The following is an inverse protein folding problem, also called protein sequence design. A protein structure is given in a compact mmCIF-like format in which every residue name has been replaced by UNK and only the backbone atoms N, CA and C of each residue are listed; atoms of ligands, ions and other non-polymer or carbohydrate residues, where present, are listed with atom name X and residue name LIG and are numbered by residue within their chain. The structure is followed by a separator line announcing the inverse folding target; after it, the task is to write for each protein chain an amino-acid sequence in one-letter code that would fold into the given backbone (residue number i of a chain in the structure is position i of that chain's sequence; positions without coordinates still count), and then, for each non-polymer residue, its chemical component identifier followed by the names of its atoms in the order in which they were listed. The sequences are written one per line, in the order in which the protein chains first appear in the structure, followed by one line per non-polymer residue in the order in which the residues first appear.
data_IF_765340353110
#
_entry.id   IF_765340353110
#
_cell.length_a   1.000
_cell.length_b   1.000
_cell.length_c   1.000
_cell.angle_alpha   90.00
_cell.angle_beta   90.00
_cell.angle_gamma   90.00
#
_symmetry.space_group_name_H-M   'P 1'
#
loop_
_entity.id
_entity.type
_entity.pdbx_description
1 polymer ?
#
# COMPACT_ATOMS: atom_id res chain seq x y z
N UNK A 1 6.06 4.15 3.11
CA UNK A 1 4.72 2.76 1.97
C UNK A 1 4.13 3.38 1.58
N UNK A 2 3.55 2.94 0.39
CA UNK A 2 2.41 3.94 0.08
C UNK A 2 1.41 2.53 -0.02
N UNK A 3 0.25 3.10 0.62
CA UNK A 3 -1.30 2.52 0.69
C UNK A 3 -2.27 2.75 0.44
N UNK A 4 -2.94 1.90 -0.13
CA UNK A 4 -4.50 2.09 -0.99
C UNK A 4 -5.38 1.27 -0.09
N UNK A 5 -6.61 1.91 0.19
CA UNK A 5 -7.63 1.25 1.02
C UNK A 5 -9.58 1.68 0.73
N UNK A 6 -10.21 0.66 1.10
CA UNK A 6 -11.44 0.72 0.84
C UNK A 6 -12.19 0.95 2.49
N UNK A 7 -13.31 1.59 1.89
CA UNK A 7 -14.36 2.14 3.12
C UNK A 7 -14.26 0.30 3.85
N UNK A 8 -14.63 -0.14 5.01
CA UNK A 8 -15.45 -1.31 5.15
C UNK A 8 -16.50 -2.08 4.75
N UNK A 9 -17.63 -0.85 4.37
CA UNK A 9 -18.50 -1.43 3.70
C UNK A 9 -18.72 -1.61 2.11
N UNK A 10 -17.47 -1.07 2.10
CA UNK A 10 -16.75 -1.37 -0.10
C UNK A 10 -16.48 -2.68 0.07
N UNK A 11 -15.61 -3.26 1.31
CA UNK A 11 -14.97 -3.81 1.47
C UNK A 11 -15.75 -5.62 1.72
N UNK A 12 -16.78 -5.41 2.35
CA UNK A 12 -18.27 -6.51 2.63
C UNK A 12 -18.85 -6.66 1.78
N UNK A 13 -19.31 -5.51 0.62
CA UNK A 13 -19.93 -5.27 -0.14
C UNK A 13 -19.34 -6.27 -1.62
N UNK A 14 -18.17 -5.71 -1.89
CA UNK A 14 -17.52 -5.89 -2.98
C UNK A 14 -16.03 -6.63 -2.91
N UNK A 15 -15.82 -7.87 -2.65
CA UNK A 15 -14.67 -8.87 -1.99
C UNK A 15 -13.86 -8.87 -3.50
N UNK A 16 -14.75 -9.38 -4.33
CA UNK A 16 -14.31 -9.37 -5.91
C UNK A 16 -13.54 -8.65 -6.18
N UNK A 17 -14.14 -7.07 -6.23
CA UNK A 17 -13.59 -6.13 -6.74
C UNK A 17 -12.32 -5.74 -5.52
N UNK A 18 -12.23 -5.80 -4.80
CA UNK A 18 -10.99 -5.58 -3.93
C UNK A 18 -10.43 -6.57 -4.17
N UNK A 19 -10.43 -8.18 -4.48
CA UNK A 19 -9.33 -8.81 -4.97
C UNK A 19 -8.77 -8.49 -6.61
N UNK A 20 -9.11 -7.82 -7.07
CA UNK A 20 -9.32 -7.19 -8.48
C UNK A 20 -8.22 -6.05 -8.02
N UNK A 21 -8.47 -5.11 -7.07
CA UNK A 21 -7.74 -4.26 -7.07
C UNK A 21 -6.36 -4.21 -6.95
N UNK A 22 -6.28 -5.65 -5.94
CA UNK A 22 -4.86 -5.47 -5.37
C UNK A 22 -4.03 -6.28 -6.43
N UNK A 23 -4.71 -7.36 -7.00
CA UNK A 23 -4.10 -7.69 -7.99
C UNK A 23 -3.79 -6.82 -9.02
N UNK A 24 -4.43 -6.01 -9.65
CA UNK A 24 -3.95 -4.78 -10.36
C UNK A 24 -3.04 -3.85 -9.92
N UNK A 25 -2.95 -3.82 -8.75
CA UNK A 25 -1.90 -2.72 -8.06
C UNK A 25 -0.65 -3.83 -8.03
N UNK A 26 -0.35 -4.86 -7.99
CA UNK A 26 0.30 -5.81 -8.66
C UNK A 26 0.98 -6.08 -9.70
N UNK A 27 0.11 -5.94 -10.49
CA UNK A 27 0.01 -6.27 -12.09
C UNK A 27 1.30 -5.02 -12.56
N UNK A 28 0.49 -3.67 -11.95
CA UNK A 28 1.32 -2.01 -12.34
C UNK A 28 2.93 -2.38 -11.80
N UNK A 29 2.70 -2.80 -10.33
CA UNK A 29 4.53 -3.10 -10.03
C UNK A 29 5.19 -3.79 -11.36
N UNK A 30 4.90 -4.72 -12.34
CA UNK A 30 5.22 -5.92 -12.94
C UNK A 30 5.44 -4.77 -14.12
N UNK A 31 4.13 -3.97 -14.63
CA UNK A 31 4.69 -3.02 -15.90
C UNK A 31 5.82 -1.91 -15.00
N UNK A 32 6.48 -1.66 -14.36
CA UNK A 32 6.97 -0.96 -13.59
C UNK A 32 8.14 -1.21 -14.26
N UNK A 33 8.73 -2.63 -13.41
CA UNK A 33 9.91 -3.70 -13.98
C UNK A 33 10.01 -3.98 -15.00
N UNK A 34 9.18 -4.01 -15.88
CA UNK A 34 9.80 -4.63 -17.45
C UNK A 34 9.54 -3.24 -17.81
N UNK A 35 8.83 -2.04 -17.87
CA UNK A 35 8.86 -0.93 -18.96
C UNK A 35 9.03 0.21 -18.30
N UNK A 36 10.21 0.41 -17.26
CA UNK A 36 9.89 1.89 -16.42
C UNK A 36 10.01 3.22 -17.34
N UNK A 37 10.52 3.17 -18.37
CA UNK A 37 10.17 4.33 -19.25
C UNK A 37 8.77 4.70 -19.54
N UNK A 38 7.84 3.63 -20.27
CA UNK A 38 6.36 3.62 -20.10
C UNK A 38 5.47 4.04 -18.95
N UNK A 39 5.92 3.28 -17.67
CA UNK A 39 5.37 3.62 -16.69
C UNK A 39 5.53 4.33 -15.90
N UNK A 40 6.97 5.25 -16.02
CA UNK A 40 7.25 6.47 -15.55
C UNK A 40 7.13 8.09 -16.53
N UNK A 41 6.36 7.42 -17.65
CA UNK A 41 5.85 8.17 -18.56
C UNK A 41 4.56 8.75 -18.20
N UNK A 42 3.77 7.38 -17.75
CA UNK A 42 2.04 7.69 -17.12
C UNK A 42 1.84 8.46 -16.32
N UNK A 43 3.03 7.80 -15.10
CA UNK A 43 2.92 8.33 -13.74
C UNK A 43 3.22 10.03 -13.68
N UNK A 44 4.41 10.13 -14.44
CA UNK A 44 4.87 11.66 -14.32
C UNK A 44 4.10 12.76 -15.29
N UNK A 45 2.75 12.17 -16.31
CA UNK A 45 1.91 12.61 -16.46
C UNK A 45 1.34 13.18 -15.45
N UNK A 46 0.94 12.60 -14.98
CA UNK A 46 -0.08 13.09 -13.66
C UNK A 46 0.16 14.06 -13.07
N UNK A 47 1.54 13.41 -12.40
CA UNK A 47 2.10 14.83 -11.36
C UNK A 47 2.78 15.85 -12.07
N UNK A 48 2.62 16.14 -13.49
CA UNK A 48 3.49 17.04 -14.68
C UNK A 48 4.77 17.09 -14.78
N UNK A 49 5.33 16.00 -14.81
CA UNK A 49 6.51 15.90 -14.69
C UNK A 49 7.44 14.74 -15.81
N UNK A 50 8.09 15.21 -16.50
CA UNK A 50 8.72 14.28 -17.89
C UNK A 50 8.92 12.86 -17.37
N UNK A 51 8.82 11.82 -17.96
CA UNK A 51 8.82 10.42 -17.24
C UNK A 51 10.81 10.30 -16.81
N UNK A 52 11.65 11.06 -17.01
CA UNK A 52 13.27 11.59 -16.52
C UNK A 52 13.14 11.88 -15.10
N UNK A 53 12.22 13.02 -15.09
CA UNK A 53 12.03 13.85 -13.56
C UNK A 53 11.41 12.85 -12.61
N UNK A 54 10.55 11.85 -13.07
CA UNK A 54 9.69 10.87 -12.33
C UNK A 54 10.57 9.91 -12.44
N UNK A 55 11.32 9.41 -13.14
CA UNK A 55 12.30 8.44 -12.61
C UNK A 55 13.49 8.97 -11.41
N UNK A 56 14.12 10.11 -11.86
CA UNK A 56 15.15 10.33 -10.62
C UNK A 56 14.19 10.25 -9.35
N UNK A 57 13.24 11.04 -9.07
CA UNK A 57 12.38 10.74 -7.74
C UNK A 57 12.19 9.13 -7.68
N UNK A 58 11.63 8.59 -8.18
CA UNK A 58 11.64 7.13 -8.12
C UNK A 58 12.60 6.41 -7.67
N UNK A 59 13.30 6.64 -7.75
CA UNK A 59 14.65 5.68 -7.05
C UNK A 59 14.77 5.98 -5.80
N UNK A 60 14.01 6.77 -5.04
CA UNK A 60 14.34 6.78 -3.25
C UNK A 60 12.78 5.83 -3.21
N UNK A 61 11.51 5.25 -3.72
CA UNK A 61 10.56 4.85 -3.50
C UNK A 61 10.93 3.06 -3.90
N UNK A 62 10.40 2.31 -2.57
CA UNK A 62 10.56 1.04 -2.14
C UNK A 62 9.26 0.25 -2.77
N UNK A 63 9.55 -0.02 -3.90
CA UNK A 63 8.21 -0.81 -4.85
C UNK A 63 7.49 -1.96 -3.56
N UNK A 64 6.54 -2.28 -2.94
CA UNK A 64 6.73 -3.28 -2.25
C UNK A 64 5.22 -4.57 -3.32
N UNK A 65 6.31 -5.76 -3.60
CA UNK A 65 5.33 -6.38 -4.08
C UNK A 65 5.11 -7.79 -3.08
N UNK A 66 3.96 -8.62 -3.70
CA UNK A 66 3.50 -9.55 -2.88
C UNK A 66 3.95 -10.26 -1.50
N UNK A 67 4.88 -10.32 -2.10
CA UNK A 67 6.12 -11.20 -0.77
C UNK A 67 6.27 -10.27 -0.03
N UNK A 68 6.54 -8.55 -0.04
CA UNK A 68 6.79 -7.85 1.05
C UNK A 68 5.70 -7.44 1.67
N UNK A 69 4.57 -7.37 1.19
CA UNK A 69 3.50 -7.03 1.94
C UNK A 69 3.03 -8.45 2.64
N UNK A 70 3.20 -9.74 2.55
CA UNK A 70 3.04 -10.46 3.17
C UNK A 70 3.39 -10.46 4.32
N UNK A 71 5.19 -10.14 4.18
CA UNK A 71 6.11 -10.07 5.43
C UNK A 71 5.87 -9.14 5.76
N UNK A 72 5.68 -7.42 5.86
CA UNK A 72 4.92 -7.16 6.20
C UNK A 72 4.06 -7.07 7.21
N UNK A 73 2.67 -7.35 6.79
CA UNK A 73 0.69 -8.02 7.63
C UNK A 73 1.43 -8.69 8.24
N UNK A 74 2.51 -10.24 8.34
CA UNK A 74 2.82 -10.89 9.43
C UNK A 74 3.42 -10.40 10.71
N UNK A 75 3.70 -9.05 10.89
CA UNK A 75 4.09 -8.87 12.14
C UNK A 75 4.97 -7.41 12.23
N UNK A 76 5.51 -6.52 11.09
CA UNK A 76 6.07 -5.69 11.15
C UNK A 76 4.71 -4.39 11.08
N UNK A 77 3.83 -4.80 10.83
CA UNK A 77 2.36 -3.70 10.53
C UNK A 77 2.34 -3.47 12.02
N UNK A 78 1.82 -4.25 12.91
CA UNK A 78 1.81 -4.31 14.63
C UNK A 78 2.40 -3.63 15.25
N UNK A 79 3.92 -3.69 14.98
CA UNK A 79 4.86 -2.79 15.70
C UNK A 79 4.81 -1.65 15.15
N UNK A 80 4.37 -1.18 13.76
CA UNK A 80 4.68 0.31 13.02
C UNK A 80 3.46 0.88 13.92
N UNK A 81 2.77 0.40 13.69
CA UNK A 81 1.22 0.96 14.23
C UNK A 81 1.14 1.31 15.56
N UNK A 82 1.61 0.36 16.30
CA UNK A 82 1.68 0.85 17.70
C UNK A 82 2.65 1.52 17.74
N UNK A 83 3.93 2.15 17.28
CA UNK A 83 4.90 3.14 17.26
C UNK A 83 4.25 4.81 16.55
N UNK A 84 3.41 4.47 15.48
CA UNK A 84 2.60 5.18 15.62
C UNK A 84 1.67 5.97 16.36
N UNK A 85 0.75 5.02 16.84
CA UNK A 85 -0.45 5.43 17.99
C UNK A 85 0.57 6.10 19.46
N UNK A 86 1.21 5.63 19.66
CA UNK A 86 2.02 5.76 20.96
C UNK A 86 2.51 7.23 20.39
N UNK A 87 3.44 7.67 19.20
CA UNK A 87 3.68 8.89 18.82
C UNK A 87 2.28 9.59 18.72
N UNK A 88 1.18 9.23 18.37
CA UNK A 88 0.10 10.43 18.14
C UNK A 88 -0.65 10.57 19.41
N UNK A 89 -0.45 9.99 20.19
CA UNK A 89 -0.73 10.22 21.75
C UNK A 89 0.33 11.12 22.43
N UNK A 90 1.08 11.21 21.82
CA UNK A 90 2.55 12.03 22.54
C UNK A 90 2.39 13.23 22.42
N UNK A 91 2.17 13.43 20.97
CA UNK A 91 1.92 14.67 20.27
C UNK A 91 0.75 15.28 20.63
N UNK A 92 -0.55 14.50 21.29
CA UNK A 92 -1.53 15.09 21.45
C UNK A 92 -2.88 14.82 20.58
N UNK A 93 -2.18 14.41 19.27
CA UNK A 93 -3.36 14.24 17.64
C UNK A 93 -4.47 13.26 18.46
N UNK A 94 -4.11 12.40 18.96
CA UNK A 94 -5.17 11.14 19.16
C UNK A 94 -5.45 10.99 20.59
N UNK A 95 -6.91 11.06 21.17
CA UNK A 95 -6.80 10.74 22.79
C UNK A 95 -7.10 9.50 23.30
N UNK A 96 -6.96 8.57 22.32
CA UNK A 96 -7.04 7.01 22.84
C UNK A 96 -6.49 6.80 22.08
N UNK A 97 -6.04 5.27 22.18
CA UNK A 97 -5.15 4.46 21.20
C UNK A 97 -6.17 3.71 20.61
N UNK A 98 -6.11 3.20 19.48
CA UNK A 98 -7.19 2.47 18.26
C UNK A 98 -7.01 1.15 18.88
N UNK A 99 -7.69 0.08 18.44
CA UNK A 99 -7.88 -1.18 17.99
C UNK A 99 -6.96 -1.30 17.17
N UNK A 100 -5.58 -2.10 16.89
CA UNK A 100 -4.50 -1.91 16.06
C UNK A 100 -5.38 -3.36 15.12
N UNK A 101 -5.64 -4.35 15.77
CA UNK A 101 -6.02 -5.26 15.41
C UNK A 101 -6.91 -5.30 14.39
N UNK A 102 -8.34 -4.02 14.50
CA UNK A 102 -8.98 -4.07 13.41
C UNK A 102 -8.70 -2.86 12.50
N UNK A 103 -7.73 -1.90 12.28
CA UNK A 103 -7.16 -0.92 11.27
C UNK A 103 -7.19 -1.55 9.78
N UNK A 104 -6.33 -3.08 9.69
CA UNK A 104 -6.34 -3.79 8.66
C UNK A 104 -7.36 -4.81 8.14
N UNK A 105 -7.95 -5.29 7.22
CA UNK A 105 -8.33 -6.81 6.66
C UNK A 105 -7.12 -7.38 5.85
N UNK A 106 -6.45 -8.14 6.43
CA UNK A 106 -5.31 -9.16 5.59
C UNK A 106 -5.74 -10.15 4.68
N UNK A 107 -6.99 -10.53 4.34
CA UNK A 107 -7.58 -11.27 3.95
C UNK A 107 -7.02 -11.38 2.14
N UNK A 108 -7.04 -9.93 1.61
CA UNK A 108 -6.63 -9.75 0.02
C UNK A 108 -5.39 -9.62 0.08
N UNK A 109 -4.41 -9.17 1.06
CA UNK A 109 -2.65 -9.08 0.61
C UNK A 109 -1.93 -10.27 1.52
N UNK A 110 -2.76 -11.43 2.34
CA UNK A 110 -1.75 -12.73 2.74
C UNK A 110 -2.08 -13.60 2.09
N UNK A 111 -2.83 -13.46 0.67
CA UNK A 111 -2.82 -14.81 -0.07
C UNK A 111 -4.08 -15.74 0.71
N UNK A 112 -5.11 -16.40 0.45
CA UNK A 112 -6.24 -17.46 0.68
C UNK A 112 -5.00 -18.41 -0.47
N UNK A 113 -4.78 -19.75 0.44
CA UNK A 113 -4.29 -20.55 -0.06
C UNK A 113 -5.45 -21.35 -1.01
N UNK A 114 -4.87 -21.60 -2.01
CA UNK A 114 -5.71 -22.34 -3.53
C UNK A 114 -7.22 -22.80 -2.82
#
# INVERSE_FOLDING_TARGET
MDTFGCTPAFIAGNEAAVRALTRSYFEALEMIKADEAKAYGIMGADVKQSAEQFGASAKFLRWQGPEDNRKFFAGPWQEFSAKAADLLMEIGLIKARPDLATLVDTRFVMGSGS
#
